data_IF_711780079396
#
_entry.id   IF_711780079396
#
_cell.length_a   1.000
_cell.length_b   1.000
_cell.length_c   1.000
_cell.angle_alpha   90.00
_cell.angle_beta   90.00
_cell.angle_gamma   90.00
#
_symmetry.space_group_name_H-M   'P 1'
#
loop_
_entity.id
_entity.type
_entity.pdbx_description
1 polymer ?
#
# COMPACT_ATOMS: atom_id res chain seq x y z
N UNK A 1 24.74 58.40 -5.66
CA UNK A 1 24.00 58.93 -4.93
C UNK A 1 22.58 59.20 -5.90
N UNK A 2 21.79 58.38 -4.81
CA UNK A 2 21.55 58.45 -3.52
C UNK A 2 20.66 57.27 -3.16
N UNK A 3 21.23 56.31 -1.54
CA UNK A 3 20.47 55.32 -1.47
C UNK A 3 18.82 55.97 -1.08
N UNK A 4 17.71 54.88 -0.68
CA UNK A 4 16.47 54.90 -0.30
C UNK A 4 16.32 54.19 0.82
N UNK A 5 16.72 54.62 2.33
CA UNK A 5 16.97 53.55 3.31
C UNK A 5 15.65 52.96 3.81
N UNK A 6 15.67 52.14 4.55
CA UNK A 6 14.92 50.89 5.26
C UNK A 6 14.57 51.65 6.40
N UNK A 7 13.17 51.48 6.69
CA UNK A 7 13.47 51.43 8.65
C UNK A 7 13.02 50.08 8.76
N UNK A 8 14.20 49.41 9.65
CA UNK A 8 14.07 48.78 10.93
C UNK A 8 13.07 48.45 11.73
N UNK A 9 11.52 47.87 12.00
CA UNK A 9 11.94 46.60 12.88
C UNK A 9 11.68 46.42 14.43
N UNK A 10 10.59 45.92 14.56
CA UNK A 10 10.19 45.31 15.85
C UNK A 10 9.41 43.91 16.32
N UNK A 11 10.60 43.23 16.91
CA UNK A 11 10.28 41.81 16.90
C UNK A 11 8.59 42.05 17.96
N UNK A 12 8.04 40.81 18.39
CA UNK A 12 7.37 40.29 18.87
C UNK A 12 6.07 39.44 18.67
N UNK A 13 6.21 38.28 18.15
CA UNK A 13 5.26 37.02 18.98
C UNK A 13 3.50 37.26 19.76
N UNK A 14 3.10 36.63 19.41
CA UNK A 14 2.19 35.28 19.76
C UNK A 14 0.64 35.13 18.79
N UNK A 15 1.10 34.25 18.59
CA UNK A 15 0.22 33.15 17.83
C UNK A 15 -1.28 33.75 18.53
N UNK A 16 -2.11 33.79 17.42
CA UNK A 16 -3.61 33.46 17.62
C UNK A 16 -4.25 33.03 15.71
N UNK A 17 -4.07 32.12 15.20
CA UNK A 17 -4.79 31.50 14.40
C UNK A 17 -6.07 31.18 14.87
N UNK A 18 -7.56 31.71 14.37
CA UNK A 18 -8.53 31.46 14.93
C UNK A 18 -9.01 29.95 14.88
N UNK A 19 -8.99 29.37 15.58
CA UNK A 19 -9.78 27.56 15.52
C UNK A 19 -11.61 28.04 14.43
N UNK A 20 -10.88 27.42 13.19
CA UNK A 20 -12.26 27.08 12.61
C UNK A 20 -12.78 25.47 12.44
N UNK A 21 -12.66 25.20 13.81
CA UNK A 21 -12.98 23.57 14.06
C UNK A 21 -13.91 23.42 15.19
N UNK A 22 -15.00 23.90 15.15
CA UNK A 22 -16.35 23.88 16.38
C UNK A 22 -17.58 23.92 15.58
N UNK A 23 -18.17 24.24 14.54
CA UNK A 23 -19.35 24.19 13.90
C UNK A 23 -20.00 23.40 13.20
N UNK A 24 -19.41 22.38 12.55
CA UNK A 24 -20.18 21.49 11.55
C UNK A 24 -20.71 20.02 12.01
N UNK A 25 -20.23 19.63 13.41
CA UNK A 25 -20.57 18.56 13.59
C UNK A 25 -21.44 18.09 15.02
N UNK A 26 -22.28 19.00 15.02
CA UNK A 26 -23.59 18.66 15.96
C UNK A 26 -24.63 18.08 15.71
N UNK A 27 -24.74 16.48 15.34
CA UNK A 27 -25.28 15.55 14.86
C UNK A 27 -25.44 14.45 16.33
N UNK A 28 -25.95 14.71 17.52
CA UNK A 28 -25.96 14.07 18.20
C UNK A 28 -27.03 12.64 18.21
N UNK A 29 -26.94 11.41 17.50
CA UNK A 29 -27.71 10.12 17.63
C UNK A 29 -27.06 9.53 18.07
N UNK A 30 -27.62 8.68 19.03
CA UNK A 30 -26.90 7.35 19.92
C UNK A 30 -26.79 6.68 19.13
N UNK A 31 -25.31 5.39 19.51
CA UNK A 31 -24.93 4.04 19.08
C UNK A 31 -26.00 3.19 19.60
N UNK A 32 -26.57 2.62 18.92
CA UNK A 32 -27.32 0.76 19.42
C UNK A 32 -25.91 0.38 19.52
N UNK A 33 -25.53 -0.44 21.19
CA UNK A 33 -24.91 -1.30 21.25
C UNK A 33 -25.20 -2.63 20.55
N UNK A 34 -24.63 -2.74 19.84
CA UNK A 34 -24.35 -4.17 19.03
C UNK A 34 -23.18 -5.41 19.78
N UNK A 35 -24.23 -5.90 21.14
CA UNK A 35 -23.72 -7.09 21.40
C UNK A 35 -23.40 -8.37 20.18
N UNK A 36 -21.55 -8.12 20.16
CA UNK A 36 -21.25 -9.33 19.92
C UNK A 36 -21.71 -10.61 20.74
N UNK A 37 -22.49 -11.47 20.29
CA UNK A 37 -22.67 -12.72 21.65
C UNK A 37 -21.75 -13.73 20.52
N UNK A 38 -20.27 -14.30 21.46
CA UNK A 38 -19.66 -15.11 20.75
C UNK A 38 -20.40 -16.27 20.96
N UNK A 39 -21.51 -16.65 19.75
CA UNK A 39 -21.85 -18.15 19.06
C UNK A 39 -20.46 -19.46 18.78
N UNK A 40 -20.62 -20.67 19.77
CA UNK A 40 -19.59 -21.60 19.64
C UNK A 40 -20.05 -21.70 17.84
N UNK A 41 -18.78 -22.12 17.27
CA UNK A 41 -18.49 -22.54 15.66
C UNK A 41 -18.99 -23.88 16.04
N UNK A 42 -20.31 -24.48 15.18
CA UNK A 42 -20.83 -26.19 15.21
C UNK A 42 -20.08 -26.45 13.87
N UNK A 43 -19.18 -27.79 15.15
CA UNK A 43 -18.09 -28.34 14.41
C UNK A 43 -18.94 -29.45 13.15
N UNK A 44 -20.52 -29.50 12.82
CA UNK A 44 -20.25 -30.48 11.71
C UNK A 44 -21.54 -29.68 10.48
N UNK A 45 -20.28 -28.71 9.85
CA UNK A 45 -21.13 -28.05 8.30
C UNK A 45 -19.95 -29.26 7.39
N UNK A 46 -20.72 -29.80 6.92
CA UNK A 46 -20.23 -30.28 5.82
C UNK A 46 -18.86 -29.39 4.70
N UNK A 47 -18.06 -30.23 4.53
CA UNK A 47 -17.16 -29.49 3.46
C UNK A 47 -17.76 -29.57 1.96
N UNK A 48 -18.01 -28.41 0.98
CA UNK A 48 -18.72 -28.49 0.28
C UNK A 48 -17.74 -29.49 -0.89
N UNK A 49 -17.53 -30.36 -0.89
CA UNK A 49 -16.96 -31.51 -1.85
C UNK A 49 -17.83 -32.64 -1.63
N UNK A 50 -18.74 -32.38 -2.62
CA UNK A 50 -19.22 -33.53 -3.10
C UNK A 50 -20.85 -33.16 -4.40
N UNK A 51 -20.36 -33.61 -5.77
CA UNK A 51 -21.20 -33.27 -6.69
C UNK A 51 -21.41 -34.65 -7.30
N UNK A 52 -22.16 -35.42 -7.54
CA UNK A 52 -22.87 -36.40 -8.04
C UNK A 52 -22.65 -36.42 -9.17
N UNK A 53 -22.50 -37.84 -9.86
CA UNK A 53 -22.32 -37.49 -11.54
C UNK A 53 -23.28 -37.95 -12.43
N UNK A 54 -22.88 -37.11 -13.60
CA UNK A 54 -23.97 -37.63 -14.73
C UNK A 54 -24.92 -36.51 -15.16
N UNK A 55 -24.35 -35.57 -16.07
CA UNK A 55 -25.08 -34.72 -17.39
C UNK A 55 -24.15 -34.24 -18.03
N UNK A 56 -24.49 -35.25 -19.21
CA UNK A 56 -23.68 -35.07 -20.56
C UNK A 56 -23.61 -33.52 -21.48
N UNK A 57 -22.63 -33.08 -21.71
CA UNK A 57 -22.12 -32.02 -22.01
C UNK A 57 -22.23 -32.18 -23.49
N UNK A 58 -22.84 -31.27 -24.93
CA UNK A 58 -22.97 -31.52 -26.11
C UNK A 58 -21.35 -31.57 -26.57
N UNK A 59 -21.25 -32.16 -27.81
CA UNK A 59 -20.24 -32.21 -28.51
C UNK A 59 -19.77 -31.12 -30.01
N UNK A 60 -18.78 -30.22 -29.66
CA UNK A 60 -18.40 -29.84 -31.10
C UNK A 60 -17.73 -28.26 -30.46
N UNK A 61 -15.95 -28.37 -30.86
CA UNK A 61 -15.22 -27.71 -31.99
C UNK A 61 -15.38 -26.10 -31.38
N UNK A 62 -14.18 -25.94 -30.81
CA UNK A 62 -13.08 -25.10 -31.27
C UNK A 62 -11.78 -25.43 -30.44
N UNK A 63 -11.02 -26.59 -30.72
CA UNK A 63 -9.24 -26.79 -30.56
C UNK A 63 -8.24 -26.00 -31.69
N UNK A 64 -7.59 -24.74 -30.76
CA UNK A 64 -6.43 -23.65 -31.68
C UNK A 64 -5.31 -24.56 -31.85
N UNK A 65 -4.81 -24.60 -33.45
CA UNK A 65 -4.18 -25.83 -34.13
C UNK A 65 -2.78 -26.08 -33.57
N UNK A 66 -2.30 -27.29 -33.38
CA UNK A 66 -1.41 -27.99 -32.30
C UNK A 66 -0.32 -26.93 -32.49
N UNK A 67 0.87 -26.57 -31.73
CA UNK A 67 2.34 -26.47 -31.47
C UNK A 67 2.59 -27.74 -30.74
N UNK A 68 3.31 -28.97 -31.66
CA UNK A 68 3.78 -29.73 -30.91
C UNK A 68 4.71 -29.11 -29.94
N UNK A 69 4.69 -29.95 -28.50
CA UNK A 69 5.50 -29.58 -27.87
C UNK A 69 6.69 -31.08 -27.45
N UNK A 70 7.41 -30.14 -28.29
CA UNK A 70 9.08 -31.84 -28.24
C UNK A 70 8.97 -32.53 -27.01
N UNK A 71 8.69 -33.50 -27.45
CA UNK A 71 8.72 -34.48 -26.13
C UNK A 71 9.81 -34.47 -24.96
N UNK A 72 9.48 -34.23 -23.85
CA UNK A 72 10.90 -34.54 -23.17
C UNK A 72 12.11 -35.45 -22.82
N UNK A 73 12.60 -35.69 -23.53
CA UNK A 73 13.89 -36.75 -23.61
C UNK A 73 15.17 -35.76 -24.27
N UNK A 74 15.91 -35.36 -22.67
CA UNK A 74 17.37 -34.81 -23.06
C UNK A 74 18.08 -33.88 -21.66
N UNK A 75 17.80 -34.79 -20.25
CA UNK A 75 18.46 -34.00 -19.53
C UNK A 75 19.81 -34.68 -19.46
N UNK A 76 20.98 -34.56 -19.49
CA UNK A 76 22.00 -34.93 -19.11
C UNK A 76 21.97 -35.43 -17.87
N UNK A 77 22.51 -36.62 -17.27
CA UNK A 77 22.55 -36.66 -15.83
C UNK A 77 23.79 -35.77 -15.17
N UNK A 78 23.66 -35.30 -14.29
CA UNK A 78 24.80 -34.20 -13.01
C UNK A 78 24.68 -32.78 -13.57
N UNK A 79 23.41 -31.82 -13.79
CA UNK A 79 23.50 -30.88 -12.90
C UNK A 79 22.57 -30.44 -11.70
N UNK A 80 23.42 -30.12 -10.73
CA UNK A 80 22.65 -29.30 -9.46
C UNK A 80 22.06 -28.23 -9.62
N UNK A 81 21.14 -28.17 -10.58
CA UNK A 81 20.10 -27.12 -10.92
C UNK A 81 20.16 -25.68 -9.60
N UNK A 82 21.25 -25.36 -9.45
CA UNK A 82 21.25 -24.49 -8.22
C UNK A 82 20.71 -22.79 -8.80
N UNK A 83 19.31 -22.50 -9.00
CA UNK A 83 18.91 -21.74 -8.78
C UNK A 83 19.95 -20.46 -9.16
N UNK A 84 19.71 -19.38 -10.22
CA UNK A 84 21.22 -18.43 -9.78
C UNK A 84 20.05 -17.19 -10.23
N UNK A 85 20.23 -16.07 -8.59
CA UNK A 85 18.95 -14.91 -8.92
C UNK A 85 19.73 -13.70 -10.12
N UNK A 86 19.08 -13.41 -10.70
CA UNK A 86 19.56 -12.17 -11.39
C UNK A 86 20.89 -10.91 -10.54
N UNK A 87 21.28 -10.89 -11.61
CA UNK A 87 22.82 -10.17 -10.85
C UNK A 87 22.03 -8.60 -10.13
N UNK A 88 21.33 -8.07 -10.47
CA UNK A 88 21.34 -7.16 -9.74
C UNK A 88 20.64 -6.96 -8.12
N UNK A 89 20.24 -8.78 -8.14
CA UNK A 89 19.88 -9.15 -6.03
C UNK A 89 21.46 -9.47 -5.71
N UNK A 90 22.69 -9.24 -6.39
CA UNK A 90 23.34 -9.34 -5.52
C UNK A 90 24.06 -7.80 -5.23
N UNK A 91 23.50 -7.03 -5.54
CA UNK A 91 23.76 -5.25 -5.31
C UNK A 91 23.48 -5.50 -4.19
N UNK A 92 21.68 -5.95 -3.16
CA UNK A 92 21.38 -5.62 -2.45
C UNK A 92 22.16 -5.79 -1.40
N UNK A 93 22.20 -5.19 -0.26
CA UNK A 93 22.87 -4.66 1.16
C UNK A 93 21.93 -5.51 1.85
N UNK A 94 22.69 -5.88 2.92
CA UNK A 94 22.04 -6.63 4.22
C UNK A 94 20.66 -5.29 4.44
N UNK A 95 19.28 -6.21 4.72
CA UNK A 95 18.36 -5.26 5.60
C UNK A 95 18.62 -5.44 7.17
N UNK A 96 19.39 -4.17 7.55
CA UNK A 96 19.72 -3.82 8.83
C UNK A 96 18.60 -4.26 9.52
N UNK A 97 17.27 -3.47 9.43
CA UNK A 97 16.30 -3.51 10.47
C UNK A 97 16.23 -5.25 10.53
N UNK A 98 15.72 -5.63 9.28
CA UNK A 98 15.58 -7.02 9.61
C UNK A 98 16.41 -8.39 10.87
N UNK A 99 18.18 -7.79 10.79
CA UNK A 99 18.57 -8.43 11.85
C UNK A 99 18.49 -7.23 13.44
N UNK A 100 18.23 -6.18 13.30
CA UNK A 100 17.26 -5.77 14.52
C UNK A 100 16.21 -6.43 15.31
N UNK A 101 15.37 -6.51 13.93
CA UNK A 101 13.92 -6.78 14.68
C UNK A 101 14.21 -8.32 15.46
N UNK A 102 14.99 -9.40 14.72
CA UNK A 102 15.59 -10.37 15.05
C UNK A 102 16.26 -10.33 16.46
N UNK A 103 17.05 -9.82 16.62
CA UNK A 103 17.93 -9.39 17.91
C UNK A 103 16.67 -9.08 19.17
N UNK A 104 15.52 -7.70 18.20
CA UNK A 104 14.59 -7.33 19.74
C UNK A 104 13.90 -8.61 20.13
N UNK A 105 13.63 -9.78 18.84
CA UNK A 105 12.48 -10.76 19.39
C UNK A 105 13.08 -11.40 20.34
N UNK A 106 14.17 -11.67 19.91
CA UNK A 106 14.95 -12.71 21.38
C UNK A 106 15.43 -12.04 22.35
N UNK A 107 15.51 -10.78 22.52
CA UNK A 107 15.65 -10.19 24.18
C UNK A 107 14.31 -10.18 24.41
N UNK A 108 13.29 -10.08 23.88
CA UNK A 108 11.69 -9.81 24.43
C UNK A 108 11.51 -10.88 24.88
N UNK A 109 12.01 -12.14 24.21
CA UNK A 109 11.38 -13.79 24.57
C UNK A 109 12.05 -14.34 25.93
N UNK A 110 13.42 -13.42 25.87
CA UNK A 110 14.27 -13.83 27.21
C UNK A 110 13.63 -12.51 28.23
N UNK A 111 12.59 -12.44 28.21
CA UNK A 111 11.44 -11.26 29.30
C UNK A 111 12.40 -9.79 29.83
N UNK A 112 13.52 -9.81 28.84
CA UNK A 112 14.04 -8.28 28.46
C UNK A 112 13.10 -7.11 28.33
N UNK A 113 12.42 -5.99 28.76
CA UNK A 113 12.18 -4.95 28.35
C UNK A 113 12.77 -4.22 27.24
N UNK A 114 12.18 -4.06 26.37
CA UNK A 114 12.76 -3.36 25.09
C UNK A 114 11.86 -2.44 24.83
N UNK A 115 12.49 -0.52 24.75
CA UNK A 115 11.76 0.13 24.22
C UNK A 115 12.39 0.63 23.04
N UNK A 116 11.53 0.80 22.01
CA UNK A 116 12.04 0.56 20.84
C UNK A 116 11.41 2.00 19.59
N UNK A 117 12.38 2.69 20.04
CA UNK A 117 12.55 3.80 18.54
C UNK A 117 13.33 3.56 17.50
N UNK A 118 13.44 2.71 17.26
CA UNK A 118 13.97 2.10 15.38
C UNK A 118 13.21 2.38 14.58
N UNK A 119 11.81 2.28 14.36
CA UNK A 119 11.03 2.23 13.35
C UNK A 119 9.57 3.06 13.63
N UNK A 120 9.80 3.85 12.63
CA UNK A 120 8.32 5.49 12.57
C UNK A 120 7.28 4.57 12.46
N UNK A 121 6.79 3.75 13.33
CA UNK A 121 5.50 3.30 12.79
C UNK A 121 4.37 4.18 14.18
N UNK A 122 3.73 5.12 13.28
CA UNK A 122 2.43 5.67 14.56
C UNK A 122 1.95 5.14 15.30
N UNK A 123 2.03 4.71 16.85
CA UNK A 123 1.51 4.38 17.82
C UNK A 123 -0.19 4.90 17.77
N UNK A 124 -0.77 6.13 17.66
CA UNK A 124 -1.91 5.91 17.21
C UNK A 124 -2.75 5.52 16.26
N UNK A 125 -4.21 4.76 16.07
CA UNK A 125 -4.66 4.33 15.47
C UNK A 125 -5.42 5.02 13.79
N UNK A 126 -5.44 4.90 12.82
CA UNK A 126 -6.57 5.43 12.22
C UNK A 126 -7.55 6.07 12.57
N UNK A 127 -8.26 7.27 11.77
CA UNK A 127 -9.28 7.94 12.23
C UNK A 127 -10.18 7.30 11.98
N UNK A 128 -10.97 7.72 12.78
CA UNK A 128 -12.67 6.69 12.63
C UNK A 128 -13.38 6.93 11.69
N UNK A 129 -13.24 8.10 10.79
CA UNK A 129 -13.52 8.66 9.76
C UNK A 129 -13.28 7.52 8.42
N UNK A 130 -11.93 7.35 8.28
CA UNK A 130 -11.00 6.70 7.32
C UNK A 130 -11.96 4.75 7.34
N UNK A 131 -11.54 4.52 8.71
CA UNK A 131 -11.95 3.29 9.27
C UNK A 131 -13.58 3.44 8.96
N UNK A 132 -14.27 3.62 9.15
CA UNK A 132 -15.80 3.41 8.59
C UNK A 132 -16.33 4.14 7.10
N UNK A 133 -15.47 4.68 6.67
CA UNK A 133 -15.42 4.54 4.86
C UNK A 133 -14.67 3.59 4.72
N UNK A 134 -14.04 2.91 4.91
CA UNK A 134 -13.40 1.41 4.34
C UNK A 134 -14.56 0.48 4.35
N UNK A 135 -15.02 0.68 6.02
CA UNK A 135 -16.59 -0.64 5.66
C UNK A 135 -17.53 -0.35 4.74
N UNK A 136 -17.96 1.14 4.61
CA UNK A 136 -18.49 1.45 3.63
C UNK A 136 -18.22 1.32 1.93
N UNK A 137 -16.86 1.13 1.84
CA UNK A 137 -16.98 0.31 0.41
C UNK A 137 -16.48 -0.84 0.37
N UNK A 138 -16.03 -1.20 1.44
CA UNK A 138 -16.28 -2.72 1.47
C UNK A 138 -17.78 -3.59 0.99
N UNK A 139 -18.66 -2.94 1.39
CA UNK A 139 -20.06 -2.98 0.93
C UNK A 139 -20.36 -3.03 -0.55
N UNK A 140 -19.61 -2.37 -1.42
CA UNK A 140 -20.13 -2.26 -2.37
C UNK A 140 -19.52 -3.45 -3.14
N UNK A 141 -20.23 -4.04 -4.18
CA UNK A 141 -19.54 -5.00 -5.04
C UNK A 141 -18.44 -4.74 -6.01
N UNK A 142 -18.59 -3.22 -6.67
CA UNK A 142 -18.01 -2.56 -7.32
C UNK A 142 -16.54 -2.16 -7.05
N UNK A 143 -16.30 -2.41 -6.10
CA UNK A 143 -14.92 -2.18 -5.38
C UNK A 143 -14.18 -3.20 -5.13
N UNK A 144 -14.96 -4.09 -4.99
CA UNK A 144 -13.83 -5.54 -5.58
C UNK A 144 -12.68 -5.63 -6.50
N UNK A 145 -13.37 -5.51 -8.04
CA UNK A 145 -12.92 -5.33 -9.06
C UNK A 145 -11.32 -4.65 -9.23
N UNK A 146 -10.56 -4.93 -10.31
CA UNK A 146 -9.57 -4.28 -10.37
C UNK A 146 -9.83 -2.74 -10.26
N UNK A 147 -8.50 -2.09 -10.06
CA UNK A 147 -8.55 -0.62 -10.37
C UNK A 147 -8.15 -0.34 -10.86
N UNK A 148 -8.41 1.05 -11.70
CA UNK A 148 -7.29 1.28 -12.81
C UNK A 148 -6.19 1.43 -12.32
N UNK A 149 -5.20 1.01 -13.20
CA UNK A 149 -3.98 1.07 -13.09
C UNK A 149 -3.23 2.29 -12.69
N UNK A 150 -3.29 3.35 -12.74
CA UNK A 150 -2.93 4.85 -12.46
C UNK A 150 -3.87 5.13 -11.13
N UNK A 151 -4.66 4.81 -10.90
CA UNK A 151 -5.48 4.88 -9.54
C UNK A 151 -6.94 5.48 -9.91
N UNK A 152 -7.28 5.61 -8.99
CA UNK A 152 -9.17 6.27 -8.49
C UNK A 152 -9.23 7.45 -9.26
N UNK A 153 -10.31 7.75 -10.26
CA UNK A 153 -9.98 9.03 -10.64
C UNK A 153 -10.54 10.51 -9.46
N UNK A 154 -11.69 10.24 -8.33
CA UNK A 154 -12.01 10.34 -7.08
C UNK A 154 -10.27 10.83 -6.07
N UNK A 155 -9.37 10.16 -6.19
CA UNK A 155 -8.41 9.67 -5.29
C UNK A 155 -7.36 10.79 -5.97
N UNK A 156 -7.21 10.73 -7.23
CA UNK A 156 -6.25 11.78 -8.06
C UNK A 156 -6.44 13.01 -7.99
N UNK A 157 -7.82 13.64 -7.89
CA UNK A 157 -8.50 14.89 -8.11
C UNK A 157 -8.14 15.27 -6.38
N UNK A 158 -8.80 14.25 -5.22
CA UNK A 158 -8.39 14.77 -4.15
C UNK A 158 -6.76 15.02 -3.76
N UNK A 159 -5.60 14.34 -4.53
CA UNK A 159 -4.36 14.90 -4.20
C UNK A 159 -3.90 15.93 -4.66
N UNK A 160 -4.57 16.29 -6.31
CA UNK A 160 -4.27 17.31 -6.69
C UNK A 160 -4.59 18.24 -6.02
N UNK A 161 -6.16 18.76 -5.24
CA UNK A 161 -6.25 19.76 -4.50
C UNK A 161 -6.02 19.87 -3.29
N UNK A 162 -5.14 18.99 -2.88
CA UNK A 162 -4.27 18.64 -1.26
C UNK A 162 -3.23 19.87 -1.41
N UNK A 163 -2.39 19.09 -3.15
CA UNK A 163 -1.23 20.27 -3.61
C UNK A 163 -1.39 21.25 -3.79
N UNK A 164 -2.66 21.80 -4.17
CA UNK A 164 -2.95 23.26 -4.64
C UNK A 164 -2.77 23.79 -3.29
N UNK A 165 -4.13 23.29 -2.34
CA UNK A 165 -4.12 24.22 -0.93
C UNK A 165 -3.17 24.04 0.18
N UNK A 166 -1.97 22.84 0.32
CA UNK A 166 -1.30 22.88 1.00
C UNK A 166 -0.05 23.61 0.75
N UNK A 167 0.33 23.31 -0.77
CA UNK A 167 1.52 23.43 -1.52
C UNK A 167 1.28 24.91 -2.51
N UNK A 168 0.38 25.20 -2.94
CA UNK A 168 0.51 26.14 -4.34
C UNK A 168 0.73 25.77 -5.93
N UNK A 169 0.40 24.28 -5.25
CA UNK A 169 1.03 23.57 -7.00
C UNK A 169 -0.16 23.20 -7.39
N UNK A 170 -0.49 23.83 -8.93
CA UNK A 170 -1.34 22.99 -9.73
C UNK A 170 -0.77 22.03 -10.03
N UNK A 171 -1.58 21.02 -10.14
CA UNK A 171 -1.49 19.05 -11.10
C UNK A 171 -2.68 18.67 -11.68
N UNK A 172 -2.29 18.40 -13.45
CA UNK A 172 -3.22 18.13 -13.79
C UNK A 172 -3.26 16.08 -13.40
N UNK A 173 -4.52 16.17 -12.55
CA UNK A 173 -5.22 14.52 -12.23
C UNK A 173 -5.12 13.85 -13.19
N UNK A 174 -4.72 13.91 -14.15
CA UNK A 174 -5.01 13.34 -15.17
C UNK A 174 -3.58 12.63 -15.87
N UNK A 175 -2.70 13.53 -15.83
CA UNK A 175 -1.11 13.33 -16.44
C UNK A 175 0.01 13.48 -15.76
N UNK A 176 -0.24 13.92 -13.95
CA UNK A 176 0.51 14.25 -13.46
C UNK A 176 0.82 13.21 -12.20
N UNK A 177 -0.45 12.65 -11.73
CA UNK A 177 -0.48 12.05 -10.73
C UNK A 177 -0.50 10.54 -10.46
N UNK A 178 0.01 9.57 -10.10
CA UNK A 178 0.19 8.29 -10.41
C UNK A 178 0.04 7.61 -8.96
N UNK A 179 -1.07 6.97 -9.03
CA UNK A 179 -1.02 6.16 -6.79
C UNK A 179 -0.48 4.90 -6.91
N UNK A 180 0.25 4.49 -6.10
CA UNK A 180 1.50 3.31 -5.87
C UNK A 180 1.01 2.46 -4.24
N UNK A 181 1.46 1.55 -4.10
CA UNK A 181 1.29 0.55 -2.97
C UNK A 181 2.22 1.18 -2.03
N UNK A 182 1.87 2.38 -1.30
CA UNK A 182 2.86 3.05 -0.75
C UNK A 182 4.22 3.91 -1.22
N UNK A 183 4.73 4.52 -0.57
CA UNK A 183 5.72 4.98 -1.31
C UNK A 183 7.85 4.29 -1.15
N UNK A 184 7.50 3.07 -0.82
CA UNK A 184 8.17 1.89 -1.29
C UNK A 184 8.09 1.55 -2.62
N UNK A 185 7.14 1.50 -2.85
CA UNK A 185 6.81 0.73 -4.46
C UNK A 185 6.99 1.95 -5.58
N UNK A 186 6.41 3.14 -5.07
CA UNK A 186 7.06 4.44 -6.11
C UNK A 186 7.85 4.28 -6.26
N UNK A 187 9.27 4.99 -5.41
CA UNK A 187 10.32 5.03 -5.45
C UNK A 187 11.49 3.97 -5.87
N UNK A 188 10.80 2.88 -5.92
CA UNK A 188 11.32 1.71 -6.53
C UNK A 188 11.08 1.53 -7.84
N UNK A 189 10.61 2.09 -8.35
CA UNK A 189 9.37 2.14 -9.59
C UNK A 189 9.99 3.22 -10.78
N UNK A 190 9.81 4.36 -9.47
CA UNK A 190 10.40 5.67 -9.79
C UNK A 190 12.17 5.75 -10.64
N UNK A 191 12.58 4.61 -9.80
CA UNK A 191 14.38 4.53 -9.75
C UNK A 191 14.53 3.73 -11.12
N UNK A 192 13.74 2.45 -11.16
CA UNK A 192 13.82 1.45 -12.19
C UNK A 192 13.41 2.55 -13.74
N UNK A 193 12.44 3.60 -13.42
CA UNK A 193 12.34 4.04 -14.93
C UNK A 193 12.90 5.28 -15.40
N UNK A 194 13.41 5.67 -14.96
CA UNK A 194 14.31 7.04 -14.80
C UNK A 194 16.16 6.18 -15.21
N UNK A 195 16.39 5.58 -14.41
CA UNK A 195 17.86 5.04 -14.17
C UNK A 195 18.28 3.51 -15.22
N UNK A 196 19.50 3.99 -15.82
CA UNK A 196 20.22 3.46 -16.22
C UNK A 196 20.93 2.98 -16.02
N UNK A 197 22.25 1.71 -16.98
CA UNK A 197 23.65 1.41 -16.43
C UNK A 197 24.65 2.37 -16.59
N UNK A 198 25.37 3.18 -15.24
CA UNK A 198 26.57 4.35 -15.53
C UNK A 198 25.42 4.97 -15.22
N UNK A 199 24.52 5.32 -15.10
CA UNK A 199 23.89 6.56 -14.66
C UNK A 199 24.21 7.25 -12.65
N UNK A 200 24.20 8.32 -12.33
CA UNK A 200 24.61 8.99 -11.13
C UNK A 200 23.37 9.00 -10.52
N UNK A 201 22.74 8.76 -9.23
CA UNK A 201 21.37 9.09 -8.57
C UNK A 201 22.59 10.12 -7.41
N UNK A 202 21.97 11.33 -6.89
CA UNK A 202 22.28 12.12 -5.74
C UNK A 202 21.13 11.90 -4.84
N UNK A 203 21.94 11.18 -3.68
CA UNK A 203 20.88 10.95 -2.47
C UNK A 203 21.30 11.70 -1.11
#
# INVERSE_FOLDING_TARGET
MGAAERPAGCLRTHHQVPRCQEQCFTGTGGRPEMNFENKPIDKDTPSAQDTTPGQKIPPGQDTPPGQDIPSEKNNPPGHDSVIRPAARMELLPEYVFGRLNAEKQRRRAAGIDIIDFGMGNPDMPASSNTVDKIHQVLDDEKAHRYSRAIGIPHLLRAVADHYKSGYGVDLDSETEIITTIGSKEGLSHLSLALLGPGDRCVV
#
